data_IF_314911329878
#
_entry.id   IF_314911329878
#
_cell.length_a   1.000
_cell.length_b   1.000
_cell.length_c   1.000
_cell.angle_alpha   90.00
_cell.angle_beta   90.00
_cell.angle_gamma   90.00
#
_symmetry.space_group_name_H-M   'P 1'
#
loop_
_entity.id
_entity.type
_entity.pdbx_description
1 polymer ?
#
# COMPACT_ATOMS: atom_id res chain seq x y z
N UNK A 1 0.23 -64.16 41.93
CA UNK A 1 0.58 -63.51 41.11
C UNK A 1 0.22 -63.04 39.44
N UNK A 2 0.17 -61.81 39.25
CA UNK A 2 -0.70 -61.74 38.24
C UNK A 2 0.43 -61.57 36.71
N UNK A 3 0.55 -62.18 35.92
CA UNK A 3 1.36 -62.10 35.21
C UNK A 3 1.17 -60.88 34.27
N UNK A 4 1.63 -59.85 34.28
CA UNK A 4 1.57 -59.26 32.86
C UNK A 4 1.96 -59.27 31.53
N UNK A 5 1.10 -59.52 30.58
CA UNK A 5 1.46 -60.55 29.47
C UNK A 5 1.47 -58.86 28.44
N UNK A 6 2.64 -59.10 28.31
CA UNK A 6 2.95 -57.49 27.83
C UNK A 6 3.09 -57.96 25.75
N UNK A 7 2.18 -58.45 25.29
CA UNK A 7 1.47 -58.98 24.02
C UNK A 7 0.25 -58.90 24.30
N UNK A 8 -0.25 -56.92 23.51
CA UNK A 8 -1.20 -56.55 23.04
C UNK A 8 -1.69 -57.47 21.79
N UNK A 9 -2.54 -58.67 21.72
CA UNK A 9 -3.26 -59.02 20.58
C UNK A 9 -3.56 -58.49 19.52
N UNK A 10 -3.38 -58.13 18.47
CA UNK A 10 -3.07 -57.95 17.01
C UNK A 10 -4.40 -56.95 16.70
N UNK A 11 -5.31 -57.65 17.39
CA UNK A 11 -6.95 -57.55 17.11
C UNK A 11 -7.34 -56.15 17.85
N UNK A 12 -6.49 -56.29 19.60
CA UNK A 12 -6.76 -55.26 20.37
C UNK A 12 -6.26 -53.76 19.84
N UNK A 13 -4.66 -54.44 19.71
CA UNK A 13 -3.87 -53.36 18.93
C UNK A 13 -4.59 -52.37 17.84
N UNK A 14 -5.03 -53.09 17.00
CA UNK A 14 -6.31 -52.31 15.70
C UNK A 14 -7.02 -51.45 16.35
N UNK A 15 -7.91 -52.65 17.22
CA UNK A 15 -9.30 -51.64 17.77
C UNK A 15 -8.67 -50.54 18.45
N UNK A 16 -7.43 -50.51 19.57
CA UNK A 16 -7.12 -49.53 20.75
C UNK A 16 -6.68 -47.97 19.45
N UNK A 17 -6.04 -48.70 18.36
CA UNK A 17 -5.22 -47.70 17.25
C UNK A 17 -6.32 -46.81 16.68
N UNK A 18 -7.91 -48.11 16.08
CA UNK A 18 -8.76 -47.37 15.43
C UNK A 18 -9.53 -46.48 16.26
N UNK A 19 -9.44 -46.89 17.82
CA UNK A 19 -10.66 -46.20 18.59
C UNK A 19 -9.43 -44.39 18.88
N UNK A 20 -8.29 -44.79 19.26
CA UNK A 20 -7.84 -43.66 19.08
C UNK A 20 -7.76 -42.99 17.79
N UNK A 21 -7.65 -43.54 16.43
CA UNK A 21 -7.81 -42.44 15.60
C UNK A 21 -8.98 -41.60 15.36
N UNK A 22 -9.93 -42.31 15.47
CA UNK A 22 -11.67 -41.98 16.05
C UNK A 22 -12.01 -40.58 16.63
N UNK A 23 -11.08 -40.62 17.78
CA UNK A 23 -11.43 -40.01 18.74
C UNK A 23 -10.18 -38.56 19.02
N UNK A 24 -8.85 -38.31 18.07
CA UNK A 24 -7.96 -37.68 18.26
C UNK A 24 -7.89 -37.29 16.35
N UNK A 25 -8.14 -37.94 15.80
CA UNK A 25 -7.99 -37.89 13.90
C UNK A 25 -9.45 -36.95 13.62
N UNK A 26 -10.62 -37.82 14.04
CA UNK A 26 -11.86 -37.23 13.21
C UNK A 26 -11.95 -36.70 14.41
N UNK A 27 -12.01 -36.08 15.49
CA UNK A 27 -12.30 -35.06 16.44
C UNK A 27 -11.59 -33.77 16.21
N UNK A 28 -10.42 -33.76 15.79
CA UNK A 28 -9.18 -32.75 15.60
C UNK A 28 -9.99 -31.69 15.57
N UNK A 29 -10.82 -31.23 14.85
CA UNK A 29 -12.16 -29.81 14.00
C UNK A 29 -12.88 -29.97 15.08
N UNK A 30 -13.18 -30.34 16.04
CA UNK A 30 -13.78 -30.18 17.43
C UNK A 30 -13.18 -29.28 18.59
N UNK A 31 -11.77 -29.58 18.30
CA UNK A 31 -11.05 -28.91 19.04
C UNK A 31 -10.32 -27.88 19.11
N UNK A 32 -10.57 -27.18 17.96
CA UNK A 32 -10.54 -25.94 17.48
C UNK A 32 -8.92 -25.53 17.72
N UNK A 33 -8.33 -26.61 17.26
CA UNK A 33 -6.75 -26.41 17.25
C UNK A 33 -6.33 -25.52 15.28
N UNK A 34 -5.75 -24.38 16.14
CA UNK A 34 -5.05 -23.67 15.46
C UNK A 34 -6.40 -22.56 15.23
N UNK A 35 -7.86 -22.33 15.82
CA UNK A 35 -8.70 -21.43 15.41
C UNK A 35 -8.41 -20.12 16.50
N UNK A 36 -7.88 -20.17 17.51
CA UNK A 36 -7.42 -19.36 18.41
C UNK A 36 -5.88 -18.51 18.35
N UNK A 37 -4.94 -19.22 17.18
CA UNK A 37 -3.96 -19.16 16.91
C UNK A 37 -4.16 -17.28 16.59
N UNK A 38 -2.91 -16.68 17.18
CA UNK A 38 -2.53 -15.25 16.91
C UNK A 38 -2.38 -14.94 14.99
N UNK A 39 -3.21 -14.19 14.42
CA UNK A 39 -2.97 -13.96 13.19
C UNK A 39 -2.31 -12.06 13.17
N UNK A 40 -1.55 -12.71 12.56
CA UNK A 40 -0.35 -10.91 12.45
C UNK A 40 -1.56 -10.14 11.34
N UNK A 41 -1.68 -9.15 11.13
CA UNK A 41 -2.49 -8.11 10.38
C UNK A 41 -2.24 -6.52 10.67
N UNK A 42 -2.21 -5.39 9.68
CA UNK A 42 -2.31 -4.73 9.61
C UNK A 42 -2.23 -3.62 8.74
N UNK A 43 -2.47 -2.42 8.98
CA UNK A 43 -2.86 -1.13 7.90
C UNK A 43 -2.18 0.25 7.97
N UNK A 44 -2.25 0.51 7.01
CA UNK A 44 -1.07 2.21 7.53
C UNK A 44 -1.79 3.52 6.74
N UNK A 45 -1.85 4.28 7.13
CA UNK A 45 -2.02 5.49 6.28
C UNK A 45 -1.05 6.73 6.92
N UNK A 46 -0.18 7.52 5.77
CA UNK A 46 0.49 8.47 5.69
C UNK A 46 0.08 10.13 6.04
N UNK A 47 0.51 10.31 7.06
CA UNK A 47 -0.08 11.61 7.69
C UNK A 47 1.20 12.71 7.07
N UNK A 48 1.33 13.18 5.85
CA UNK A 48 2.33 13.68 5.23
C UNK A 48 3.73 13.26 4.63
N UNK A 49 5.13 13.67 4.61
CA UNK A 49 5.99 13.07 3.89
C UNK A 49 7.02 11.83 4.98
N UNK A 50 7.00 11.91 5.93
CA UNK A 50 7.51 10.67 6.70
C UNK A 50 6.63 10.13 7.95
N UNK A 51 5.26 11.03 8.62
CA UNK A 51 4.53 10.36 9.33
C UNK A 51 3.92 9.08 9.01
N UNK A 52 3.84 8.32 9.71
CA UNK A 52 2.83 7.17 9.36
C UNK A 52 1.85 6.37 10.59
N UNK A 53 0.80 6.95 10.44
CA UNK A 53 0.03 5.84 11.05
C UNK A 53 -0.15 4.54 11.12
N UNK A 54 0.02 3.39 11.80
CA UNK A 54 -0.18 1.81 12.10
C UNK A 54 -1.09 1.09 12.94
N UNK A 55 -2.40 0.55 11.69
CA UNK A 55 -3.68 0.85 12.65
C UNK A 55 -3.46 -1.01 12.79
N UNK A 56 -3.25 -1.73 14.20
CA UNK A 56 -3.24 -3.12 14.32
C UNK A 56 -4.60 -3.92 13.95
N UNK A 57 -4.72 -4.46 12.88
CA UNK A 57 -5.99 -5.83 12.33
C UNK A 57 -5.77 -7.06 12.97
N UNK A 58 -5.07 -7.17 13.71
CA UNK A 58 -4.62 -8.80 14.34
C UNK A 58 -5.67 -9.18 14.70
N UNK A 59 -6.14 -10.73 14.82
CA UNK A 59 -6.81 -11.25 15.36
C UNK A 59 -6.28 -12.40 16.09
N UNK A 60 -6.61 -12.46 17.87
CA UNK A 60 -6.25 -13.36 18.12
C UNK A 60 -5.20 -13.02 19.57
N UNK A 61 -4.40 -11.82 19.26
CA UNK A 61 -3.37 -11.59 19.68
C UNK A 61 -3.69 -10.83 21.13
N UNK A 62 -2.80 -10.53 21.77
CA UNK A 62 -2.83 -10.18 23.20
C UNK A 62 -1.16 -8.93 23.52
N UNK A 63 -0.32 -9.13 22.91
CA UNK A 63 1.19 -8.96 22.44
C UNK A 63 1.66 -8.31 21.01
N UNK A 64 1.81 -6.85 21.12
CA UNK A 64 2.27 -6.49 19.53
C UNK A 64 3.58 -6.24 19.62
N UNK A 65 4.88 -6.20 18.47
CA UNK A 65 5.80 -5.89 18.52
C UNK A 65 6.12 -5.26 17.01
N UNK A 66 6.46 -3.96 16.96
CA UNK A 66 6.92 -3.98 15.82
C UNK A 66 8.08 -3.18 15.48
N UNK A 67 8.65 -3.75 14.62
CA UNK A 67 9.69 -3.58 13.56
C UNK A 67 9.56 -2.30 12.63
N UNK A 68 9.99 -1.39 12.52
CA UNK A 68 9.33 -0.43 11.33
C UNK A 68 10.38 -0.46 10.27
N UNK A 69 11.58 -1.04 10.26
CA UNK A 69 12.58 -1.38 9.27
C UNK A 69 14.12 -0.37 9.45
N UNK A 70 14.07 0.72 10.16
CA UNK A 70 14.40 1.94 10.26
C UNK A 70 15.72 1.84 11.76
N UNK A 71 15.63 0.97 12.25
CA UNK A 71 15.73 0.17 13.71
C UNK A 71 14.87 0.64 14.78
N UNK A 72 13.75 1.24 15.07
CA UNK A 72 13.23 1.68 16.21
C UNK A 72 11.95 0.18 16.03
N UNK A 73 11.46 0.42 17.20
CA UNK A 73 10.34 -0.80 17.62
C UNK A 73 9.92 -0.16 18.50
N UNK A 74 8.86 -0.83 18.48
CA UNK A 74 7.62 -0.45 19.90
C UNK A 74 6.65 -1.20 19.74
N UNK A 75 5.69 -1.76 21.43
CA UNK A 75 5.27 -2.01 21.40
C UNK A 75 3.50 -1.61 22.12
N UNK A 76 3.51 -0.69 21.19
CA UNK A 76 2.24 -0.13 21.48
C UNK A 76 1.46 -0.44 20.21
N UNK A 77 -0.06 -0.97 20.83
CA UNK A 77 -1.35 -1.37 19.99
C UNK A 77 -1.04 -1.04 18.70
N UNK A 78 -1.62 0.67 18.35
CA UNK A 78 -1.78 0.83 17.25
C UNK A 78 -0.64 2.50 17.17
N UNK A 79 0.55 2.37 16.78
CA UNK A 79 1.59 3.44 16.63
C UNK A 79 1.60 4.21 16.02
N UNK A 80 1.97 5.59 16.45
CA UNK A 80 2.72 6.53 15.22
C UNK A 80 4.38 6.75 15.04
N UNK A 81 4.69 6.48 13.79
CA UNK A 81 6.02 6.76 13.74
C UNK A 81 6.40 7.46 12.61
N UNK A 82 7.55 7.83 12.84
CA UNK A 82 8.01 9.31 11.82
C UNK A 82 9.72 8.87 11.63
N UNK A 83 9.16 8.75 10.24
CA UNK A 83 10.98 8.02 9.38
C UNK A 83 11.77 9.61 9.36
N UNK A 84 13.09 9.50 9.73
CA UNK A 84 13.92 10.49 9.31
C UNK A 84 14.93 10.61 8.76
N UNK A 85 14.71 9.55 7.79
CA UNK A 85 15.65 9.67 6.16
C UNK A 85 14.34 8.93 5.35
N UNK A 86 14.45 9.42 4.01
CA UNK A 86 13.74 8.59 2.59
C UNK A 86 14.46 7.86 2.45
N UNK A 87 13.83 6.13 2.34
CA UNK A 87 13.95 5.29 1.85
C UNK A 87 12.49 4.16 1.85
N UNK A 88 13.15 2.86 1.13
CA UNK A 88 11.78 1.77 1.51
C UNK A 88 11.96 1.16 2.85
N UNK A 89 11.30 1.03 3.39
CA UNK A 89 11.32 0.35 4.62
C UNK A 89 10.34 -0.92 4.92
N UNK A 90 10.69 -2.11 5.09
CA UNK A 90 10.10 -3.29 5.52
C UNK A 90 9.55 -3.61 6.91
N UNK A 91 8.20 -2.88 7.09
CA UNK A 91 7.57 -2.80 8.36
C UNK A 91 7.04 -4.51 8.73
N UNK A 92 7.42 -4.94 10.22
CA UNK A 92 7.57 -6.24 10.54
C UNK A 92 5.92 -5.88 11.20
N UNK A 93 5.10 -6.51 12.34
CA UNK A 93 4.67 -6.56 13.34
C UNK A 93 4.33 -8.16 13.54
N UNK A 94 5.26 -8.54 14.64
CA UNK A 94 5.03 -9.69 15.15
C UNK A 94 4.09 -9.46 16.66
N UNK A 95 2.12 -10.44 16.39
CA UNK A 95 1.52 -10.45 17.07
C UNK A 95 1.65 -11.83 18.06
N UNK A 96 1.44 -11.90 19.19
CA UNK A 96 1.57 -13.14 20.11
C UNK A 96 0.70 -12.96 20.94
N UNK A 97 0.02 -14.37 21.26
CA UNK A 97 -0.42 -14.89 22.39
C UNK A 97 -0.57 -16.07 23.21
N UNK A 98 -0.43 -16.52 24.51
CA UNK A 98 0.20 -17.99 24.79
C UNK A 98 1.29 -18.57 24.17
N UNK A 99 2.25 -17.79 24.25
CA UNK A 99 3.58 -18.47 23.54
C UNK A 99 3.79 -18.55 22.24
N UNK A 100 2.83 -18.83 21.69
CA UNK A 100 2.51 -18.47 19.91
C UNK A 100 2.66 -17.23 19.32
N UNK A 101 2.76 -16.93 17.79
CA UNK A 101 3.64 -15.43 17.42
C UNK A 101 3.16 -15.90 16.40
N UNK A 102 2.53 -14.79 15.22
CA UNK A 102 2.74 -14.99 13.79
C UNK A 102 2.89 -13.85 13.69
N UNK A 103 3.52 -13.34 12.34
CA UNK A 103 4.03 -12.39 11.66
C UNK A 103 3.38 -11.52 10.35
N UNK A 104 3.55 -10.45 10.30
CA UNK A 104 3.01 -9.65 9.20
C UNK A 104 4.20 -8.49 8.78
N UNK A 105 4.08 -8.21 7.36
CA UNK A 105 5.19 -7.87 6.28
C UNK A 105 4.57 -6.81 5.74
N UNK A 106 4.67 -5.80 5.86
CA UNK A 106 4.69 -4.47 4.75
C UNK A 106 5.81 -4.16 4.26
N UNK A 107 5.77 -3.74 2.83
CA UNK A 107 6.45 -2.26 2.72
C UNK A 107 6.08 -0.92 2.27
N UNK A 108 7.26 -0.10 2.75
CA UNK A 108 6.41 1.28 3.03
C UNK A 108 7.88 2.47 2.77
N UNK A 109 7.18 3.06 1.62
CA UNK A 109 7.95 4.04 1.06
C UNK A 109 8.24 5.37 1.43
N UNK A 110 9.12 5.98 2.61
CA UNK A 110 9.15 6.74 2.85
C UNK A 110 10.08 8.12 1.77
N UNK A 111 9.52 9.18 0.97
CA UNK A 111 10.10 10.17 0.04
C UNK A 111 9.95 11.62 0.90
N UNK A 112 10.66 12.15 -0.16
CA UNK A 112 9.78 13.56 -0.26
C UNK A 112 8.95 13.28 -0.67
N UNK A 113 7.38 13.86 -0.35
CA UNK A 113 6.30 13.92 -1.21
C UNK A 113 6.52 14.57 -2.18
N UNK A 114 6.84 12.98 -3.26
CA UNK A 114 6.16 13.70 -4.54
C UNK A 114 4.46 14.20 -4.66
N UNK A 115 4.60 15.02 -5.51
CA UNK A 115 3.13 15.06 -6.01
C UNK A 115 2.71 13.92 -6.34
N UNK A 116 2.17 13.13 -5.91
CA UNK A 116 1.35 11.54 -6.55
C UNK A 116 1.28 10.68 -4.68
N UNK A 117 -0.13 11.43 -4.64
CA UNK A 117 -0.76 9.78 -4.16
C UNK A 117 -2.22 9.98 -3.15
N UNK A 118 -2.81 11.08 -3.94
CA UNK A 118 -4.64 10.69 -3.24
C UNK A 118 -5.10 10.59 -4.93
N UNK A 119 -5.26 10.04 -5.12
CA UNK A 119 -6.33 9.00 -6.29
C UNK A 119 -7.75 9.33 -6.27
N UNK A 120 -7.79 10.30 -5.92
CA UNK A 120 -9.14 10.98 -5.83
C UNK A 120 -9.73 10.90 -7.40
N UNK A 121 -9.69 9.45 -8.09
CA UNK A 121 -10.46 9.38 -8.95
C UNK A 121 -9.50 9.74 -10.30
N UNK A 122 -8.67 9.86 -11.11
CA UNK A 122 -7.95 9.86 -12.02
C UNK A 122 -7.30 8.26 -12.26
N UNK A 123 -7.70 7.19 -12.53
CA UNK A 123 -7.18 5.81 -13.29
C UNK A 123 -6.32 6.21 -13.84
N UNK A 124 -4.81 5.88 -13.53
CA UNK A 124 -3.81 6.04 -14.58
C UNK A 124 -4.10 5.59 -15.91
N UNK A 125 -3.65 6.77 -16.73
CA UNK A 125 -3.35 6.76 -17.97
C UNK A 125 -3.30 8.12 -19.05
N UNK A 126 -2.96 9.36 -18.48
CA UNK A 126 -2.47 10.40 -19.42
C UNK A 126 -1.25 10.64 -19.50
N UNK A 127 -0.72 11.13 -21.21
CA UNK A 127 0.77 11.53 -21.59
C UNK A 127 0.19 12.91 -21.85
N UNK A 128 1.67 13.23 -21.87
CA UNK A 128 2.04 14.63 -22.59
C UNK A 128 3.12 14.28 -23.52
N UNK A 129 2.93 14.59 -24.93
CA UNK A 129 4.09 14.28 -26.12
C UNK A 129 4.07 15.46 -27.06
N UNK A 130 5.39 15.81 -27.74
CA UNK A 130 6.19 15.18 -27.45
C UNK A 130 6.79 15.90 -26.60
N UNK A 131 7.83 15.65 -24.94
CA UNK A 131 8.48 16.37 -24.18
C UNK A 131 9.87 15.81 -24.02
N UNK A 132 10.89 16.83 -24.35
CA UNK A 132 10.52 18.23 -24.71
C UNK A 132 10.11 18.53 -25.98
N UNK A 133 9.42 20.16 -25.73
CA UNK A 133 8.32 20.22 -26.79
C UNK A 133 8.98 21.60 -27.09
N UNK A 134 8.76 22.14 -28.59
CA UNK A 134 8.92 23.66 -28.92
C UNK A 134 7.58 24.55 -28.73
N UNK A 135 6.57 23.92 -29.51
CA UNK A 135 5.34 24.91 -30.07
C UNK A 135 3.96 24.30 -29.47
N UNK A 136 3.82 22.92 -29.33
CA UNK A 136 2.78 22.15 -28.89
C UNK A 136 3.02 21.09 -27.94
N UNK A 137 2.24 20.83 -27.00
CA UNK A 137 1.96 19.29 -26.95
C UNK A 137 0.64 18.57 -27.43
N UNK A 138 0.21 17.56 -26.96
CA UNK A 138 -0.72 16.61 -27.43
C UNK A 138 -0.72 15.82 -25.69
N UNK A 139 -2.04 15.62 -25.22
CA UNK A 139 -2.36 15.35 -24.03
C UNK A 139 -3.27 13.86 -24.39
N UNK A 140 -2.74 12.65 -23.90
CA UNK A 140 -3.62 11.57 -23.86
C UNK A 140 -4.18 11.65 -23.11
N UNK A 141 -5.46 11.25 -23.00
CA UNK A 141 -6.75 11.09 -21.96
C UNK A 141 -7.08 9.96 -22.55
N UNK A 142 -7.57 9.64 -21.63
CA UNK A 142 -8.25 8.07 -20.96
C UNK A 142 -9.72 7.72 -21.29
N UNK A 143 -10.10 9.15 -20.37
CA UNK A 143 -11.45 9.87 -20.23
C UNK A 143 -12.24 10.52 -21.48
N UNK A 144 -13.00 10.48 -21.47
CA UNK A 144 -14.15 10.94 -22.84
C UNK A 144 -14.48 12.40 -22.14
N UNK A 145 -14.27 12.83 -20.77
CA UNK A 145 -14.76 14.15 -19.88
C UNK A 145 -13.61 14.59 -20.45
N UNK A 146 -14.18 16.22 -20.41
CA UNK A 146 -13.26 17.14 -21.16
C UNK A 146 -12.45 17.65 -19.49
N UNK A 147 -10.76 17.64 -19.63
CA UNK A 147 -10.19 18.49 -17.79
C UNK A 147 -9.74 19.85 -18.41
N UNK A 148 -10.15 20.54 -17.21
CA UNK A 148 -9.06 21.46 -17.17
C UNK A 148 -7.75 21.79 -17.10
N UNK A 149 -6.93 22.42 -17.67
CA UNK A 149 -5.24 22.50 -17.80
C UNK A 149 -4.67 23.85 -17.26
N UNK A 150 -3.47 23.60 -16.11
CA UNK A 150 -2.65 25.25 -16.01
C UNK A 150 -1.23 24.38 -16.22
N UNK A 151 -0.46 25.17 -16.62
CA UNK A 151 0.78 24.99 -16.87
C UNK A 151 1.36 26.52 -15.69
N UNK A 152 2.64 26.22 -14.98
CA UNK A 152 3.27 26.85 -14.45
C UNK A 152 4.23 26.87 -14.21
N UNK A 153 5.35 27.97 -14.04
CA UNK A 153 6.51 28.00 -14.15
C UNK A 153 7.06 27.54 -12.70
N UNK A 154 8.34 27.01 -12.52
CA UNK A 154 9.40 26.12 -11.75
C UNK A 154 8.88 26.96 -10.49
N UNK A 155 8.51 28.58 -10.31
CA UNK A 155 8.29 29.39 -9.42
C UNK A 155 7.08 29.81 -9.10
N UNK A 156 5.70 28.98 -9.55
CA UNK A 156 4.40 29.16 -9.56
C UNK A 156 4.02 30.12 -9.89
N UNK A 157 4.16 30.66 -10.71
CA UNK A 157 3.07 31.62 -11.90
C UNK A 157 2.75 30.97 -12.95
N UNK A 158 1.33 30.70 -12.80
CA UNK A 158 0.10 30.74 -13.80
C UNK A 158 0.61 31.41 -14.92
N UNK A 159 1.06 30.32 -16.38
CA UNK A 159 1.46 31.00 -17.46
C UNK A 159 0.06 30.89 -18.43
N UNK A 160 0.19 29.61 -18.75
CA UNK A 160 -1.59 29.27 -19.16
C UNK A 160 -2.38 28.38 -18.71
N UNK A 161 -3.63 28.75 -18.96
CA UNK A 161 -4.44 27.70 -18.81
C UNK A 161 -5.82 26.91 -19.78
N UNK A 162 -5.86 26.19 -19.72
CA UNK A 162 -7.79 26.03 -20.63
C UNK A 162 -8.14 24.19 -20.36
N UNK A 163 -9.09 23.83 -21.68
CA UNK A 163 -9.66 22.88 -21.59
C UNK A 163 -9.05 21.83 -22.49
N UNK A 164 -8.95 20.45 -22.48
CA UNK A 164 -8.53 19.35 -22.86
C UNK A 164 -9.66 18.66 -23.02
N UNK A 165 -9.83 18.10 -24.13
CA UNK A 165 -10.72 16.76 -24.28
C UNK A 165 -10.10 15.80 -25.55
N UNK A 166 -10.51 14.16 -25.61
CA UNK A 166 -9.79 13.69 -26.34
C UNK A 166 -10.16 13.93 -27.77
N UNK A 167 -11.00 14.74 -28.30
CA UNK A 167 -11.40 15.59 -29.97
C UNK A 167 -10.44 16.80 -29.50
N UNK A 168 -10.31 17.52 -28.56
CA UNK A 168 -9.14 19.08 -28.82
C UNK A 168 -8.26 18.16 -27.47
N UNK A 169 -7.28 17.57 -27.79
CA UNK A 169 -6.03 17.22 -27.23
C UNK A 169 -5.03 18.11 -27.21
N UNK A 170 -4.96 19.26 -28.16
CA UNK A 170 -3.84 20.03 -28.29
C UNK A 170 -3.15 20.96 -27.96
N UNK A 171 -2.50 21.26 -26.85
CA UNK A 171 -2.05 22.58 -26.03
C UNK A 171 -0.88 23.38 -26.67
N UNK A 172 -1.18 24.41 -27.53
CA UNK A 172 -0.51 25.30 -27.29
C UNK A 172 0.58 25.99 -26.62
N UNK A 173 1.87 26.07 -26.63
CA UNK A 173 2.97 26.36 -26.24
C UNK A 173 3.33 27.46 -26.63
N UNK A 174 3.55 27.45 -27.92
CA UNK A 174 4.64 28.56 -28.63
C UNK A 174 4.99 29.78 -27.70
N UNK A 175 4.18 30.20 -26.64
CA UNK A 175 4.15 31.43 -26.12
C UNK A 175 4.84 31.32 -24.61
N UNK A 176 5.56 29.89 -24.62
CA UNK A 176 6.54 29.82 -23.40
C UNK A 176 7.83 29.91 -23.81
N UNK A 177 8.73 30.61 -22.87
CA UNK A 177 10.10 30.32 -23.19
C UNK A 177 10.79 29.01 -22.86
N UNK A 178 11.97 29.12 -23.00
CA UNK A 178 12.69 27.63 -22.72
C UNK A 178 12.82 27.78 -21.84
N UNK A 179 12.60 26.66 -20.66
CA UNK A 179 12.41 26.03 -19.62
C UNK A 179 12.07 24.87 -19.51
N UNK A 180 11.65 24.62 -17.75
CA UNK A 180 11.00 23.79 -17.22
C UNK A 180 10.00 24.33 -16.51
N UNK A 181 8.57 23.35 -17.01
CA UNK A 181 7.33 23.74 -16.36
C UNK A 181 6.78 22.55 -15.96
N UNK A 182 5.58 23.03 -15.28
CA UNK A 182 4.63 21.90 -14.39
C UNK A 182 3.20 21.85 -15.34
N UNK A 183 2.76 20.79 -16.10
CA UNK A 183 1.89 21.05 -16.83
C UNK A 183 0.69 20.07 -15.68
N UNK A 184 -0.43 20.63 -15.25
CA UNK A 184 -1.15 20.54 -14.72
C UNK A 184 -2.94 20.05 -15.03
N UNK A 185 -3.69 19.01 -15.10
CA UNK A 185 -5.13 18.52 -15.04
C UNK A 185 -5.77 18.43 -14.13
N UNK A 186 -7.10 18.81 -13.89
CA UNK A 186 -8.19 18.44 -13.17
C UNK A 186 -9.16 18.38 -13.63
N UNK A 187 -10.22 17.48 -13.00
CA UNK A 187 -11.53 16.79 -13.41
C UNK A 187 -12.59 17.71 -13.79
N UNK A 188 -12.19 18.89 -12.83
CA UNK A 188 -13.15 19.88 -12.45
C UNK A 188 -12.68 21.21 -12.38
N UNK A 189 -12.51 22.06 -13.30
CA UNK A 189 -12.17 23.52 -13.21
C UNK A 189 -12.60 23.86 -11.42
N UNK A 190 -11.40 23.95 -10.26
CA UNK A 190 -11.39 24.97 -9.13
C UNK A 190 -11.51 23.42 -8.23
N UNK A 191 -11.52 22.03 -7.92
CA UNK A 191 -11.32 21.36 -7.00
C UNK A 191 -9.89 20.45 -7.16
N UNK A 192 -9.57 20.36 -5.95
CA UNK A 192 -8.01 20.11 -5.59
C UNK A 192 -7.75 18.38 -5.97
N UNK A 193 -7.89 18.05 -7.07
CA UNK A 193 -8.12 16.86 -7.53
C UNK A 193 -6.82 17.05 -8.89
N UNK A 194 -5.64 17.44 -9.08
CA UNK A 194 -4.98 16.98 -10.22
C UNK A 194 -3.94 16.68 -10.09
N UNK A 195 -3.03 15.75 -10.85
CA UNK A 195 -2.18 15.26 -11.55
C UNK A 195 -1.12 16.50 -11.83
N UNK A 196 0.24 16.49 -11.54
CA UNK A 196 1.21 17.23 -12.49
C UNK A 196 2.64 16.53 -13.27
N UNK A 197 2.91 17.33 -14.55
CA UNK A 197 3.84 16.23 -15.13
C UNK A 197 4.91 17.22 -15.32
N UNK A 198 6.38 17.11 -15.28
CA UNK A 198 7.28 17.71 -16.25
C UNK A 198 7.12 17.91 -17.52
N UNK A 199 7.16 19.42 -17.97
CA UNK A 199 7.12 19.95 -19.00
C UNK A 199 8.77 20.64 -19.64
N UNK A 200 9.26 20.19 -20.92
CA UNK A 200 10.38 20.82 -20.61
C UNK A 200 10.14 21.41 -21.79
N UNK A 201 10.37 22.85 -22.47
CA UNK A 201 10.31 23.39 -23.58
C UNK A 201 11.92 23.71 -24.05
N UNK A 202 11.94 23.73 -25.42
CA UNK A 202 13.32 23.97 -25.94
C UNK A 202 12.59 23.95 -27.61
N UNK A 203 12.83 25.28 -27.94
CA UNK A 203 12.65 25.80 -29.14
C UNK A 203 14.26 25.34 -29.87
#
# INVERSE_FOLDING_TARGET
MITFNSSLGITDAQNIRNAAKLIVYDSLMKWHVGEYDPVSSFTYSMSGASEITFTNTSTFADTYVWDFGDGDTTSAVDPLHTYLSTGTYTVKLVSGKCGMNDTSESTVVVGPMGIEQQDAGLQAGWQIYPNPASNFIIVRLQDIQPFCYEIYGITGSELIAGQVSKEHNKVEISSLPDGLYFFRLYDRCGTFSGISKFLKVSK
#
